data_IF_105719127322
#
_entry.id   IF_105719127322
#
_cell.length_a   1.000
_cell.length_b   1.000
_cell.length_c   1.000
_cell.angle_alpha   90.00
_cell.angle_beta   90.00
_cell.angle_gamma   90.00
#
_symmetry.space_group_name_H-M   'P 1'
#
loop_
_entity.id
_entity.type
_entity.pdbx_description
1 polymer ?
#
# COMPACT_ATOMS: atom_id res chain seq x y z
N UNK A 1 33.60 -45.56 -8.88
CA UNK A 1 33.74 -44.85 -7.83
C UNK A 1 34.29 -43.82 -8.32
N UNK A 2 34.26 -42.33 -7.13
CA UNK A 2 34.95 -41.11 -7.29
C UNK A 2 34.90 -40.31 -8.18
N UNK A 3 34.11 -38.84 -8.22
CA UNK A 3 34.58 -37.85 -8.10
C UNK A 3 34.83 -36.92 -9.35
N UNK A 4 33.64 -36.91 -10.58
CA UNK A 4 34.05 -35.63 -10.87
C UNK A 4 33.21 -34.33 -10.29
N UNK A 5 34.05 -33.53 -10.19
CA UNK A 5 33.77 -32.12 -9.26
C UNK A 5 33.14 -30.96 -10.67
N UNK A 6 31.70 -30.67 -10.10
CA UNK A 6 31.16 -30.11 -10.83
C UNK A 6 31.00 -28.62 -10.19
N UNK A 7 31.54 -27.57 -10.95
CA UNK A 7 31.32 -26.14 -10.52
C UNK A 7 29.98 -25.91 -11.29
N UNK A 8 29.64 -24.48 -10.64
CA UNK A 8 28.88 -23.73 -11.04
C UNK A 8 27.08 -24.04 -11.22
N UNK A 9 26.48 -23.64 -10.16
CA UNK A 9 25.45 -23.23 -9.85
C UNK A 9 25.21 -21.50 -9.11
N UNK A 10 25.28 -20.60 -9.94
CA UNK A 10 24.21 -19.15 -9.36
C UNK A 10 23.29 -19.55 -8.69
N UNK A 11 22.80 -18.62 -7.65
CA UNK A 11 21.45 -18.52 -7.21
C UNK A 11 20.80 -17.65 -7.53
N UNK A 12 20.54 -18.15 -8.64
CA UNK A 12 19.43 -17.80 -9.19
C UNK A 12 18.43 -18.40 -9.61
N UNK A 13 17.69 -18.39 -8.34
CA UNK A 13 16.16 -19.11 -8.05
C UNK A 13 15.63 -18.13 -8.77
N UNK A 14 15.04 -17.99 -9.75
CA UNK A 14 14.45 -17.07 -10.16
C UNK A 14 12.99 -17.10 -9.46
N UNK A 15 12.62 -16.22 -8.87
CA UNK A 15 11.58 -15.97 -8.23
C UNK A 15 10.24 -15.57 -9.45
N UNK A 16 10.07 -16.22 -10.01
CA UNK A 16 9.26 -15.71 -11.55
C UNK A 16 7.67 -15.49 -10.61
N UNK A 17 7.63 -14.35 -9.99
CA UNK A 17 6.26 -13.86 -9.48
C UNK A 17 6.09 -12.34 -10.34
N UNK A 18 6.73 -12.56 -11.60
CA UNK A 18 5.71 -11.51 -12.34
C UNK A 18 4.28 -12.11 -12.12
N UNK A 19 3.72 -12.02 -11.21
CA UNK A 19 2.42 -12.10 -10.69
C UNK A 19 1.72 -10.76 -11.52
N UNK A 20 1.32 -10.58 -12.50
CA UNK A 20 0.11 -9.66 -12.80
C UNK A 20 -0.34 -9.10 -11.44
N UNK A 21 -0.01 -7.64 -11.13
CA UNK A 21 -0.79 -6.99 -10.29
C UNK A 21 -1.77 -7.29 -10.02
N UNK A 22 -2.77 -8.39 -9.90
CA UNK A 22 -4.69 -7.99 -10.83
C UNK A 22 -4.89 -7.27 -9.76
N UNK A 23 -4.76 -6.73 -8.83
CA UNK A 23 -4.94 -5.65 -7.61
C UNK A 23 -4.94 -4.47 -8.45
N UNK A 24 -4.07 -3.95 -9.23
CA UNK A 24 -4.02 -2.68 -9.57
C UNK A 24 -4.43 -2.03 -11.03
N UNK A 25 -4.54 -1.05 -11.09
CA UNK A 25 -4.66 -0.69 -12.43
C UNK A 25 -4.50 1.09 -12.93
N UNK A 26 -4.28 1.26 -14.21
CA UNK A 26 -3.87 2.63 -14.26
C UNK A 26 -5.06 3.34 -14.89
N UNK A 27 -6.13 4.12 -14.21
CA UNK A 27 -7.01 5.02 -14.33
C UNK A 27 -6.25 6.07 -15.39
N UNK A 28 -7.45 6.36 -16.34
CA UNK A 28 -7.00 7.85 -17.37
C UNK A 28 -7.58 8.73 -17.34
N UNK A 29 -7.68 10.23 -16.99
CA UNK A 29 -8.06 11.11 -17.67
C UNK A 29 -7.84 12.11 -18.61
N UNK A 30 -7.95 12.01 -20.16
CA UNK A 30 -7.41 12.96 -20.70
C UNK A 30 -5.88 12.62 -21.39
N UNK A 31 -5.49 13.69 -20.75
CA UNK A 31 -3.71 13.28 -20.80
C UNK A 31 -3.54 12.51 -19.27
N UNK A 32 -3.92 12.55 -18.28
CA UNK A 32 -3.76 12.66 -16.80
C UNK A 32 -3.82 11.18 -16.70
N UNK A 33 -2.92 10.02 -15.75
CA UNK A 33 -2.89 8.80 -15.77
C UNK A 33 -2.35 8.76 -14.20
N UNK A 34 -3.21 7.73 -13.45
CA UNK A 34 -2.66 7.44 -12.13
C UNK A 34 -3.00 6.19 -12.05
N UNK A 35 -1.82 5.12 -11.05
CA UNK A 35 -1.68 3.66 -10.79
C UNK A 35 -2.33 3.79 -9.23
N UNK A 36 -3.24 3.01 -9.50
CA UNK A 36 -4.10 2.73 -8.20
C UNK A 36 -4.23 1.50 -7.93
N UNK A 37 -4.63 0.89 -6.13
CA UNK A 37 -5.13 0.05 -6.38
C UNK A 37 -6.50 -0.44 -6.56
N UNK A 38 -7.19 -1.31 -7.09
CA UNK A 38 -9.07 -1.34 -7.96
C UNK A 38 -9.51 -1.44 -6.61
N UNK A 39 -9.20 -1.28 -5.58
CA UNK A 39 -10.01 -1.31 -4.31
C UNK A 39 -9.88 -0.09 -3.34
N UNK A 40 -10.22 0.93 -3.12
CA UNK A 40 -10.05 2.05 -3.08
C UNK A 40 -10.31 2.14 -0.96
N UNK A 41 -9.76 2.06 -0.06
CA UNK A 41 -10.27 2.41 0.98
C UNK A 41 -10.86 3.98 1.79
N UNK A 42 -11.99 4.06 1.71
CA UNK A 42 -12.72 5.40 1.89
C UNK A 42 -12.04 5.71 3.57
N UNK A 43 -11.85 6.70 3.73
CA UNK A 43 -11.65 7.30 5.42
C UNK A 43 -13.17 7.66 5.76
N UNK A 44 -14.50 8.00 5.77
CA UNK A 44 -15.19 7.98 5.78
C UNK A 44 -15.43 8.11 7.19
N UNK A 45 -15.19 6.51 7.76
CA UNK A 45 -15.65 6.65 9.24
C UNK A 45 -14.82 7.17 9.76
N UNK A 46 -13.73 7.99 9.64
CA UNK A 46 -13.06 9.02 10.79
C UNK A 46 -14.41 10.55 10.52
N UNK A 47 -14.85 10.18 9.75
CA UNK A 47 -15.86 12.16 9.80
C UNK A 47 -16.28 12.70 11.30
N UNK A 48 -16.25 11.14 12.10
CA UNK A 48 -16.66 11.51 13.78
C UNK A 48 -18.52 11.14 14.49
N UNK A 49 -19.48 10.81 13.21
CA UNK A 49 -20.50 10.53 13.51
C UNK A 49 -20.36 8.98 14.54
N UNK A 50 -19.00 8.39 14.45
CA UNK A 50 -19.23 6.81 15.17
C UNK A 50 -18.84 7.05 16.44
N UNK A 51 -18.12 7.80 17.15
CA UNK A 51 -17.73 8.61 18.51
C UNK A 51 -16.24 8.34 18.40
N UNK A 52 -15.50 8.21 19.23
CA UNK A 52 -14.42 8.79 19.86
C UNK A 52 -13.44 7.75 18.58
N UNK A 53 -12.39 7.93 17.59
CA UNK A 53 -11.62 7.90 16.94
C UNK A 53 -10.35 7.43 18.26
N UNK A 54 -10.04 6.10 17.90
CA UNK A 54 -8.54 5.53 18.85
C UNK A 54 -7.76 6.04 17.34
N UNK A 55 -6.69 6.54 17.33
CA UNK A 55 -5.33 7.06 16.39
C UNK A 55 -4.89 5.89 16.46
N UNK A 56 -4.15 4.89 17.43
CA UNK A 56 -3.12 4.39 16.77
C UNK A 56 -3.94 3.12 15.99
N UNK A 57 -4.82 2.64 16.67
CA UNK A 57 -5.92 1.46 16.04
C UNK A 57 -6.50 1.93 14.73
N UNK A 58 -6.44 3.15 14.29
CA UNK A 58 -6.62 3.56 13.10
C UNK A 58 -6.00 3.55 11.76
N UNK A 59 -4.47 3.61 12.67
CA UNK A 59 -3.25 3.68 11.97
C UNK A 59 -2.49 2.48 11.51
N UNK A 60 -2.92 1.35 12.25
CA UNK A 60 -2.53 0.11 12.71
C UNK A 60 -3.67 -0.70 11.75
N UNK A 61 -5.05 -0.25 11.37
CA UNK A 61 -5.68 -1.05 10.51
C UNK A 61 -5.39 -0.22 9.09
N UNK A 62 -5.32 0.74 8.69
CA UNK A 62 -4.27 1.12 7.98
C UNK A 62 -3.25 0.39 6.86
N UNK A 63 -2.17 0.39 7.94
CA UNK A 63 -1.09 -0.49 7.55
C UNK A 63 -1.31 -2.04 7.75
N UNK A 64 -2.37 -2.63 8.09
CA UNK A 64 -2.81 -3.97 7.92
C UNK A 64 -3.37 -4.02 6.42
N UNK A 65 -4.71 -2.88 6.15
CA UNK A 65 -5.15 -2.81 4.62
C UNK A 65 -3.68 -2.40 3.87
N UNK A 66 -2.93 -1.65 3.74
CA UNK A 66 -1.53 -1.90 3.36
C UNK A 66 -1.15 -3.18 2.85
N UNK A 67 -0.51 -3.72 4.07
CA UNK A 67 0.25 -5.15 3.61
C UNK A 67 -0.60 -6.51 3.38
N UNK A 68 -1.98 -5.76 3.55
CA UNK A 68 -2.77 -6.96 2.37
C UNK A 68 -3.16 -6.43 0.89
N UNK A 69 -2.37 -5.57 0.45
CA UNK A 69 -2.51 -5.04 -0.99
C UNK A 69 -3.84 -4.27 -1.18
N UNK A 70 -4.54 -3.48 0.00
CA UNK A 70 -5.36 -2.82 -0.28
C UNK A 70 -4.56 -1.26 -0.22
N UNK A 71 -4.01 -0.23 -0.99
CA UNK A 71 -2.98 0.35 -0.82
C UNK A 71 -3.60 1.82 -1.34
N UNK A 72 -4.64 1.70 -1.44
CA UNK A 72 -5.29 3.29 -2.21
C UNK A 72 -6.23 3.75 -1.32
N UNK A 73 -5.95 4.70 -0.26
CA UNK A 73 -7.09 5.14 0.24
C UNK A 73 -7.62 7.00 0.14
N UNK A 74 -9.16 6.39 0.49
CA UNK A 74 -9.39 8.04 0.16
C UNK A 74 -9.97 8.82 1.15
N UNK A 75 -9.36 10.35 1.09
CA UNK A 75 -9.55 11.17 1.99
C UNK A 75 -10.77 12.41 1.25
N UNK A 76 -10.90 13.52 2.54
CA UNK A 76 -11.83 14.38 2.67
C UNK A 76 -10.94 15.42 3.90
N UNK A 77 -10.76 16.90 3.70
CA UNK A 77 -11.03 17.69 4.77
C UNK A 77 -12.01 17.21 5.30
N UNK A 78 -13.20 17.13 4.98
CA UNK A 78 -14.54 16.57 5.63
C UNK A 78 -14.35 15.82 6.66
N UNK A 79 -13.44 14.47 6.19
CA UNK A 79 -13.35 13.76 7.02
C UNK A 79 -12.80 13.38 8.24
N UNK A 80 -12.58 14.57 9.25
CA UNK A 80 -11.89 14.74 10.53
C UNK A 80 -10.85 14.60 10.26
N UNK A 81 -10.03 13.55 10.99
CA UNK A 81 -8.74 13.38 11.09
C UNK A 81 -7.98 12.78 10.01
N UNK A 82 -9.00 12.46 8.84
CA UNK A 82 -8.36 11.15 7.94
C UNK A 82 -7.18 11.69 7.38
N UNK A 83 -6.55 12.86 7.19
CA UNK A 83 -5.38 13.23 6.56
C UNK A 83 -4.41 13.00 7.23
N UNK A 84 -4.48 13.64 9.05
CA UNK A 84 -3.43 13.94 9.79
C UNK A 84 -2.88 12.41 10.16
N UNK A 85 -4.19 10.90 10.08
CA UNK A 85 -3.83 9.57 10.03
C UNK A 85 -3.29 9.23 9.23
N UNK A 86 -3.99 9.49 7.97
CA UNK A 86 -3.01 9.13 6.44
C UNK A 86 -1.57 9.58 6.61
N UNK A 87 -0.82 10.75 7.38
CA UNK A 87 0.67 11.46 8.21
C UNK A 87 1.29 10.50 8.80
N UNK A 88 0.39 10.06 9.87
CA UNK A 88 0.90 9.15 10.78
C UNK A 88 1.44 7.50 10.24
N UNK A 89 0.55 7.16 9.30
CA UNK A 89 0.39 5.76 8.85
C UNK A 89 1.62 6.10 7.34
N UNK A 90 1.60 6.61 6.03
CA UNK A 90 2.91 7.15 5.45
C UNK A 90 4.25 7.22 6.64
N UNK A 91 4.54 8.15 7.02
CA UNK A 91 5.80 7.69 7.80
C UNK A 91 5.83 6.58 8.71
N UNK A 92 4.56 5.55 9.37
CA UNK A 92 5.50 4.55 9.76
C UNK A 92 5.93 3.71 8.18
N UNK A 93 5.19 3.46 6.91
CA UNK A 93 5.33 2.86 6.11
C UNK A 93 7.09 3.45 6.02
N UNK A 94 7.14 4.43 5.62
CA UNK A 94 8.56 5.21 5.24
C UNK A 94 10.04 4.44 6.37
N UNK A 95 9.56 3.79 7.38
CA UNK A 95 10.35 3.53 8.74
C UNK A 95 10.35 2.35 8.69
N UNK A 96 8.89 1.09 8.51
CA UNK A 96 8.85 0.20 8.68
C UNK A 96 8.76 -1.13 7.11
N UNK A 97 9.19 -0.64 6.16
CA UNK A 97 8.61 -1.20 4.81
C UNK A 97 9.96 -0.81 4.36
N UNK A 98 10.15 -1.57 3.21
CA UNK A 98 11.22 -1.44 2.24
C UNK A 98 10.42 -0.27 0.83
N UNK A 99 11.48 0.85 0.86
CA UNK A 99 11.39 1.87 -0.16
C UNK A 99 10.08 1.33 -1.20
N UNK A 100 10.44 0.20 -2.02
CA UNK A 100 9.61 0.03 -3.31
C UNK A 100 7.92 0.03 -2.92
N UNK A 101 7.69 -0.46 -1.32
CA UNK A 101 6.48 -0.43 -0.95
C UNK A 101 5.70 1.30 -0.77
N UNK A 102 6.46 2.19 -0.44
CA UNK A 102 5.90 3.55 -0.43
C UNK A 102 5.35 3.80 -1.80
N UNK A 103 6.49 3.23 -2.80
CA UNK A 103 5.84 3.66 -4.22
C UNK A 103 4.03 3.15 -4.70
N UNK A 104 4.16 1.53 -3.88
CA UNK A 104 2.80 1.36 -4.21
C UNK A 104 1.25 1.95 -3.34
N UNK A 105 1.64 2.95 -2.55
CA UNK A 105 0.64 3.13 -1.56
C UNK A 105 0.54 4.70 -2.37
N UNK A 106 -0.86 4.81 -2.29
CA UNK A 106 -1.65 6.12 -2.90
C UNK A 106 -2.77 7.17 -2.06
N UNK A 107 -2.58 8.11 -1.57
CA UNK A 107 -3.66 8.92 -0.86
C UNK A 107 -4.57 9.54 -1.86
N UNK A 108 -6.00 9.57 -2.03
CA UNK A 108 -6.60 10.67 -2.74
C UNK A 108 -7.21 11.49 -1.86
N UNK A 109 -7.69 12.78 -1.98
CA UNK A 109 -8.24 13.80 -1.64
C UNK A 109 -8.82 14.85 -2.27
N UNK A 110 -9.71 15.22 -1.68
CA UNK A 110 -10.73 16.45 -1.97
C UNK A 110 -10.08 17.59 -1.74
#
# INVERSE_FOLDING_TARGET
>A
MEQQRLGDTSMCVYVLLLTEDKQRIVVKNGKDALDICRVVNGMWQTSGGWGRIERDGAVDAMLRYADSGLTTFDMADIYGPAEDLYGIFINRVRHGRPPEFLEKVRGLTK
#
